data_IF_603563899512
#
_entry.id   IF_603563899512
#
_cell.length_a   1.000
_cell.length_b   1.000
_cell.length_c   1.000
_cell.angle_alpha   90.00
_cell.angle_beta   90.00
_cell.angle_gamma   90.00
#
_symmetry.space_group_name_H-M   'P 1'
#
loop_
_entity.id
_entity.type
_entity.pdbx_description
1 polymer ?
#
# COMPACT_ATOMS: atom_id res chain seq x y z
N UNK A 1 -14.86 2.75 -19.80
CA UNK A 1 -15.07 1.31 -19.06
C UNK A 1 -14.39 1.54 -17.49
N UNK A 2 -14.93 1.35 -16.61
CA UNK A 2 -14.37 1.70 -14.87
C UNK A 2 -13.05 0.30 -14.99
N UNK A 3 -11.80 0.79 -13.96
CA UNK A 3 -11.34 -0.45 -14.31
C UNK A 3 -11.30 -1.22 -12.79
N UNK A 4 -11.72 -2.13 -12.81
CA UNK A 4 -12.17 -3.06 -11.61
C UNK A 4 -10.46 -3.78 -10.93
N UNK A 5 -10.31 -3.69 -9.59
CA UNK A 5 -8.66 -4.32 -9.33
C UNK A 5 -9.58 -4.89 -7.78
N UNK A 6 -9.39 -6.12 -7.25
CA UNK A 6 -9.28 -6.71 -6.17
C UNK A 6 -8.11 -6.64 -5.05
N UNK A 7 -8.30 -6.05 -3.98
CA UNK A 7 -7.48 -5.89 -2.66
C UNK A 7 -7.53 -6.89 -1.91
N UNK A 8 -6.74 -7.47 -1.66
CA UNK A 8 -6.00 -7.84 -0.10
C UNK A 8 -6.59 -7.68 0.85
N UNK A 9 -7.21 -7.81 1.89
CA UNK A 9 -7.12 -7.39 3.26
C UNK A 9 -6.77 -8.56 4.30
N UNK A 10 -6.79 -8.17 5.54
CA UNK A 10 -6.09 -8.40 6.39
C UNK A 10 -7.15 -9.40 7.26
N UNK A 11 -7.53 -10.60 7.91
CA UNK A 11 -8.80 -10.71 8.45
C UNK A 11 -10.10 -10.81 7.81
N UNK A 12 -10.48 -10.65 6.32
CA UNK A 12 -11.47 -10.41 5.76
C UNK A 12 -10.71 -11.09 4.67
N UNK A 13 -12.26 -11.58 3.61
CA UNK A 13 -11.93 -12.20 2.36
C UNK A 13 -11.75 -10.80 1.19
N UNK A 14 -10.91 -11.01 0.17
CA UNK A 14 -10.40 -9.80 -0.72
C UNK A 14 -11.89 -9.13 -1.00
N UNK A 15 -11.41 -7.94 -1.62
CA UNK A 15 -12.65 -6.85 -1.72
C UNK A 15 -12.28 -6.62 -3.71
N UNK A 16 -13.55 -6.59 -4.36
CA UNK A 16 -13.37 -5.80 -5.55
C UNK A 16 -13.93 -4.79 -5.42
N UNK A 17 -12.91 -3.72 -6.02
CA UNK A 17 -13.52 -2.38 -5.92
C UNK A 17 -13.54 -1.60 -7.49
N UNK A 18 -14.13 -0.85 -8.12
CA UNK A 18 -13.91 0.33 -9.14
C UNK A 18 -13.37 1.76 -8.88
N UNK A 19 -12.40 1.87 -9.65
CA UNK A 19 -11.29 2.98 -9.41
C UNK A 19 -12.31 4.29 -9.44
N UNK A 20 -13.12 4.38 -10.33
CA UNK A 20 -14.32 5.65 -10.29
C UNK A 20 -14.98 5.66 -9.05
N UNK A 21 -15.30 4.97 -8.34
CA UNK A 21 -16.38 4.45 -7.15
C UNK A 21 -15.24 4.32 -5.79
N UNK A 22 -13.85 4.62 -6.34
CA UNK A 22 -12.91 3.97 -4.75
C UNK A 22 -11.55 5.12 -5.48
N UNK A 23 -11.76 6.21 -5.59
CA UNK A 23 -10.85 7.04 -5.49
C UNK A 23 -9.42 6.99 -5.06
N UNK A 24 -8.28 7.23 -5.07
CA UNK A 24 -7.12 7.43 -4.74
C UNK A 24 -7.18 8.39 -3.72
N UNK A 25 -7.06 8.55 -2.57
CA UNK A 25 -7.09 9.44 -1.35
C UNK A 25 -5.69 9.79 -1.29
N UNK A 26 -4.40 8.81 -1.06
CA UNK A 26 -3.37 9.10 -0.53
C UNK A 26 -2.54 7.79 -1.50
N UNK A 27 -1.62 7.89 -1.57
CA UNK A 27 -0.53 6.68 -2.11
C UNK A 27 1.25 7.25 -2.03
N UNK A 28 1.60 5.84 -1.45
CA UNK A 28 3.29 5.60 -2.01
C UNK A 28 3.94 4.70 -2.10
N UNK A 29 4.83 4.89 -2.82
CA UNK A 29 5.15 3.51 -3.66
C UNK A 29 7.10 3.65 -3.47
N UNK A 30 7.50 2.79 -3.39
CA UNK A 30 9.04 3.00 -3.82
C UNK A 30 9.54 1.29 -4.75
N UNK A 31 10.78 1.13 -5.65
CA UNK A 31 10.98 0.13 -6.08
C UNK A 31 12.43 0.25 -6.26
N UNK A 32 12.84 -0.88 -5.90
CA UNK A 32 14.18 -1.26 -6.25
C UNK A 32 15.04 -2.31 -7.30
N UNK A 33 15.90 -2.04 -7.58
CA UNK A 33 16.90 -3.49 -8.55
C UNK A 33 18.12 -3.54 -8.55
N UNK A 34 18.56 -4.65 -8.62
CA UNK A 34 19.87 -4.78 -8.81
C UNK A 34 20.34 -4.61 -10.25
N UNK A 35 22.05 -4.08 -10.23
CA UNK A 35 22.80 -3.83 -11.26
C UNK A 35 22.49 -2.57 -11.54
N UNK A 36 23.10 -1.69 -12.71
CA UNK A 36 23.23 -0.30 -13.48
C UNK A 36 21.87 -0.13 -13.80
N UNK A 37 21.06 -1.08 -14.63
CA UNK A 37 19.78 -0.75 -15.20
C UNK A 37 19.04 -1.43 -14.94
N UNK A 38 17.59 -1.05 -14.79
CA UNK A 38 16.53 -2.11 -14.14
C UNK A 38 16.59 -2.93 -15.64
N UNK A 39 16.43 -2.86 -16.85
CA UNK A 39 16.23 -3.72 -17.87
C UNK A 39 17.70 -4.92 -17.52
N UNK A 40 18.43 -4.89 -16.86
CA UNK A 40 19.50 -5.67 -16.54
C UNK A 40 19.40 -6.50 -15.31
N UNK A 41 18.37 -6.04 -14.30
CA UNK A 41 18.15 -6.46 -13.11
C UNK A 41 17.52 -7.73 -13.37
N UNK A 42 18.34 -9.17 -12.35
CA UNK A 42 18.58 -10.01 -11.98
C UNK A 42 17.91 -10.04 -10.35
N UNK A 43 17.07 -9.28 -9.82
CA UNK A 43 16.30 -8.64 -8.72
C UNK A 43 15.57 -7.49 -8.91
N UNK A 44 14.26 -7.77 -8.53
CA UNK A 44 13.50 -6.08 -8.04
C UNK A 44 12.31 -6.25 -6.94
N UNK A 45 12.36 -5.45 -6.28
CA UNK A 45 11.74 -5.23 -4.91
C UNK A 45 10.88 -4.01 -5.63
N UNK A 46 9.47 -4.40 -4.98
CA UNK A 46 8.13 -3.24 -5.12
C UNK A 46 7.84 -3.07 -4.32
N UNK A 47 7.24 -1.82 -3.54
CA UNK A 47 6.60 -1.89 -2.33
C UNK A 47 5.63 -0.88 -2.74
N UNK A 48 4.44 -0.61 -1.83
CA UNK A 48 3.40 0.24 -2.66
C UNK A 48 2.39 0.03 -1.12
N UNK A 49 1.99 1.36 -0.92
CA UNK A 49 0.68 1.91 0.39
C UNK A 49 -0.15 2.51 -0.39
N UNK A 50 -1.55 2.54 -0.15
CA UNK A 50 -2.39 3.27 -0.88
C UNK A 50 -3.70 3.35 0.43
N UNK A 51 -3.95 4.39 0.37
CA UNK A 51 -5.59 4.77 1.05
C UNK A 51 -6.60 5.03 -0.38
N UNK A 52 -7.50 4.23 -0.69
CA UNK A 52 -9.06 4.88 -1.06
C UNK A 52 -10.01 5.23 -0.40
N UNK A 53 -10.81 6.14 -0.39
CA UNK A 53 -11.79 6.77 0.08
C UNK A 53 -13.25 6.35 -0.91
N UNK A 54 -14.21 5.71 -0.47
CA UNK A 54 -15.61 6.02 -1.49
C UNK A 54 -16.38 6.89 -0.83
N UNK A 55 -17.03 7.34 -1.60
CA UNK A 55 -18.05 8.72 -1.57
C UNK A 55 -18.95 8.66 -0.55
N UNK A 56 -19.35 6.75 0.18
CA UNK A 56 -19.85 6.94 1.21
C UNK A 56 -19.55 7.09 2.89
N UNK A 57 -17.87 7.46 2.33
CA UNK A 57 -16.95 7.35 3.63
C UNK A 57 -16.01 6.26 4.18
N UNK A 58 -16.50 5.28 3.39
CA UNK A 58 -15.41 4.40 3.98
C UNK A 58 -14.35 4.25 3.11
N UNK A 59 -13.47 3.71 3.80
CA UNK A 59 -12.19 3.21 3.16
C UNK A 59 -11.41 2.32 3.49
N UNK A 60 -10.12 1.86 2.16
CA UNK A 60 -9.50 0.81 2.38
C UNK A 60 -7.92 1.71 2.18
N UNK A 61 -7.03 1.15 3.57
CA UNK A 61 -5.76 1.29 3.31
C UNK A 61 -5.35 0.42 2.92
N UNK A 62 -4.47 -0.48 2.14
CA UNK A 62 -4.01 -1.39 1.50
C UNK A 62 -2.04 -1.24 1.23
N UNK A 63 -1.46 -2.33 1.47
CA UNK A 63 -0.37 -2.28 1.04
C UNK A 63 0.40 -3.61 0.04
N UNK A 64 1.04 -3.84 -1.02
CA UNK A 64 1.99 -4.66 -1.74
C UNK A 64 3.23 -4.50 -1.49
N UNK A 65 3.62 -6.36 -1.22
CA UNK A 65 5.46 -6.15 -1.66
C UNK A 65 5.37 -6.67 -2.46
N UNK A 66 6.51 -6.79 -3.52
CA UNK A 66 6.77 -7.84 -4.43
C UNK A 66 8.44 -7.93 -4.42
N UNK A 67 9.11 -8.99 -4.31
CA UNK A 67 10.47 -9.49 -4.46
C UNK A 67 10.25 -9.98 -6.09
N UNK A 68 11.01 -10.19 -6.75
CA UNK A 68 11.40 -11.56 -7.95
C UNK A 68 12.67 -11.15 -7.85
N UNK A 69 13.35 -12.93 -8.07
CA UNK A 69 14.96 -13.22 -8.69
C UNK A 69 14.89 -14.18 -9.99
N UNK A 70 15.91 -13.83 -10.75
CA UNK A 70 16.16 -14.46 -11.40
C UNK A 70 17.23 -15.72 -10.58
N UNK A 71 17.82 -15.61 -9.80
CA UNK A 71 19.03 -15.92 -9.16
C UNK A 71 18.87 -17.28 -8.88
N UNK A 72 19.39 -18.47 -9.03
CA UNK A 72 18.91 -20.02 -8.76
C UNK A 72 19.33 -20.26 -7.33
N UNK A 73 18.42 -20.34 -6.42
CA UNK A 73 18.33 -20.83 -4.81
C UNK A 73 17.79 -19.54 -4.21
N UNK A 74 17.00 -18.21 -4.86
CA UNK A 74 16.75 -17.49 -4.04
C UNK A 74 15.20 -17.95 -4.41
N UNK A 75 13.78 -17.31 -4.03
CA UNK A 75 12.52 -17.48 -4.00
C UNK A 75 12.19 -16.22 -4.10
N UNK A 76 11.17 -16.21 -5.35
CA UNK A 76 10.06 -14.76 -5.27
C UNK A 76 9.28 -14.71 -3.66
N UNK A 77 9.05 -13.45 -3.35
CA UNK A 77 8.31 -13.33 -2.17
C UNK A 77 7.17 -12.40 -2.93
N UNK A 78 5.80 -12.44 -2.11
CA UNK A 78 4.90 -11.58 -1.98
C UNK A 78 4.37 -11.42 -0.70
N UNK A 79 3.94 -9.71 -0.25
CA UNK A 79 3.25 -9.72 1.12
C UNK A 79 2.05 -8.62 0.61
N UNK A 80 0.61 -8.78 1.06
CA UNK A 80 -0.45 -8.21 1.16
C UNK A 80 -1.19 -8.02 2.43
N UNK A 81 -1.07 -6.66 2.65
CA UNK A 81 -2.26 -6.49 4.06
C UNK A 81 -3.02 -5.26 3.91
N UNK A 82 -4.20 -5.14 4.25
CA UNK A 82 -4.51 -4.01 4.04
C UNK A 82 -5.97 -4.29 5.39
N UNK A 83 -6.65 -3.10 5.53
CA UNK A 83 -8.02 -2.63 6.22
C UNK A 83 -9.08 -1.94 5.94
N UNK A 84 -9.76 -2.31 6.26
CA UNK A 84 -11.35 -1.43 5.71
C UNK A 84 -11.74 -0.45 7.04
N UNK A 85 -11.85 0.21 6.63
CA UNK A 85 -12.29 1.26 7.63
C UNK A 85 -14.28 1.61 7.14
N UNK A 86 -14.94 1.86 8.34
CA UNK A 86 -16.59 2.36 8.13
C UNK A 86 -16.51 3.22 7.64
N UNK A 87 -17.70 3.69 7.24
CA UNK A 87 -18.28 5.06 6.79
C UNK A 87 -17.87 6.14 8.32
N UNK A 88 -17.69 7.12 8.63
CA UNK A 88 -17.06 7.91 9.59
C UNK A 88 -16.34 7.81 10.18
N UNK A 89 -14.93 7.18 9.70
CA UNK A 89 -13.90 7.17 10.54
C UNK A 89 -13.06 8.35 10.20
N UNK A 90 -12.12 8.44 11.11
CA UNK A 90 -11.38 10.14 11.21
C UNK A 90 -10.32 9.66 10.41
N UNK A 91 -9.67 11.14 10.34
CA UNK A 91 -8.26 11.12 9.49
C UNK A 91 -7.78 10.44 10.08
N UNK A 92 -7.52 10.77 11.61
CA UNK A 92 -6.46 9.66 12.94
C UNK A 92 -6.80 7.99 12.48
N UNK A 93 -7.69 8.01 12.35
CA UNK A 93 -7.91 6.61 11.76
C UNK A 93 -7.38 5.55 10.81
N UNK A 94 -7.63 6.85 9.62
CA UNK A 94 -7.02 6.28 8.26
C UNK A 94 -5.25 6.38 8.28
N UNK A 95 -4.61 7.31 9.77
CA UNK A 95 -3.16 7.22 9.79
C UNK A 95 -3.34 6.36 10.59
N UNK A 96 -4.23 5.76 11.97
CA UNK A 96 -3.72 4.36 12.50
C UNK A 96 -3.72 2.84 11.71
N UNK A 97 -4.73 2.97 10.49
CA UNK A 97 -4.76 2.11 9.26
C UNK A 97 -3.40 1.97 8.79
N UNK A 98 -2.72 3.13 8.69
CA UNK A 98 -1.61 3.09 8.13
C UNK A 98 -0.58 2.73 8.11
N UNK A 99 -0.20 2.90 9.73
CA UNK A 99 0.48 2.53 10.58
C UNK A 99 0.57 0.88 10.83
N UNK A 100 -0.45 0.76 11.01
CA UNK A 100 -0.76 -0.97 11.51
C UNK A 100 -0.72 -2.01 9.99
N UNK A 101 -0.35 -1.08 9.00
CA UNK A 101 -0.26 -2.08 7.55
C UNK A 101 0.95 -1.71 7.24
N UNK A 102 1.91 -0.74 7.59
CA UNK A 102 2.99 -0.16 7.14
C UNK A 102 3.57 -1.44 8.67
N UNK A 103 3.43 -1.30 9.48
CA UNK A 103 4.03 -2.17 10.24
C UNK A 103 4.16 -3.82 10.51
N UNK A 104 2.65 -4.31 10.21
CA UNK A 104 2.67 -5.69 9.44
C UNK A 104 3.47 -6.10 8.08
N UNK A 105 3.72 -5.30 7.39
CA UNK A 105 4.23 -5.32 6.27
C UNK A 105 6.05 -5.16 6.58
N UNK A 106 6.34 -4.77 7.60
CA UNK A 106 7.44 -4.25 7.92
C UNK A 106 8.29 -5.46 8.81
N UNK A 107 7.31 -6.60 9.48
CA UNK A 107 7.45 -6.79 10.48
C UNK A 107 9.00 -8.14 9.66
N UNK A 108 10.45 -7.67 9.73
CA UNK A 108 11.73 -8.52 9.50
C UNK A 108 12.33 -7.26 9.28
N UNK A 109 12.69 -6.22 9.06
CA UNK A 109 13.32 -5.07 8.91
C UNK A 109 13.78 -4.68 7.76
N UNK A 110 13.84 -3.37 7.36
CA UNK A 110 14.52 -2.59 6.25
C UNK A 110 14.63 -1.23 6.35
N UNK A 111 13.56 -0.85 7.13
CA UNK A 111 13.01 0.72 7.20
C UNK A 111 12.08 1.23 6.20
N UNK A 112 12.34 0.84 5.09
CA UNK A 112 11.72 1.24 4.01
C UNK A 112 10.32 1.72 3.87
N UNK A 113 9.33 0.57 4.85
CA UNK A 113 7.99 0.65 5.55
C UNK A 113 7.71 1.91 6.22
N UNK A 114 9.02 2.41 6.61
CA UNK A 114 8.55 4.05 7.59
C UNK A 114 8.82 5.07 7.04
N UNK A 115 9.76 4.58 5.55
CA UNK A 115 9.87 5.98 4.94
C UNK A 115 8.50 6.30 3.67
N UNK A 116 7.95 5.03 3.79
CA UNK A 116 6.20 5.09 2.81
C UNK A 116 5.22 5.31 3.39
N UNK A 117 5.69 4.96 4.90
CA UNK A 117 4.38 5.22 5.90
C UNK A 117 4.78 6.76 6.47
N UNK A 118 5.57 7.63 6.36
CA UNK A 118 5.65 8.69 6.09
C UNK A 118 5.38 9.56 4.90
N UNK A 119 5.78 9.21 3.76
CA UNK A 119 5.40 9.91 2.14
C UNK A 119 3.55 9.71 2.13
N UNK A 120 2.74 8.52 2.00
CA UNK A 120 1.69 8.49 2.42
C UNK A 120 1.09 8.92 3.33
N UNK A 121 1.39 9.07 4.65
CA UNK A 121 0.66 10.46 5.25
C UNK A 121 0.65 11.65 4.57
N UNK A 122 1.99 12.34 4.52
CA UNK A 122 1.85 13.47 4.05
C UNK A 122 1.18 13.93 2.16
N UNK A 123 1.03 12.76 1.75
CA UNK A 123 0.01 12.94 0.46
C UNK A 123 -1.30 12.50 1.15
N UNK A 124 -1.73 12.58 2.14
CA UNK A 124 -3.48 12.74 3.06
C UNK A 124 -3.62 14.67 2.60
N UNK A 125 -4.88 14.22 2.30
CA UNK A 125 -5.87 15.96 2.69
C UNK A 125 -5.03 16.59 3.64
N UNK A 126 -4.52 18.02 3.57
CA UNK A 126 -4.08 18.71 4.36
C UNK A 126 -5.48 18.94 5.56
N UNK A 127 -5.33 19.32 6.80
CA UNK A 127 -6.53 19.95 7.15
C UNK A 127 -5.79 21.36 7.68
N UNK A 128 -6.54 22.18 7.29
CA UNK A 128 -7.06 23.51 7.91
C UNK A 128 -6.69 23.84 9.00
N UNK A 129 -6.06 24.89 9.74
CA UNK A 129 -5.91 25.20 11.23
C UNK A 129 -6.07 26.66 11.79
N UNK A 130 -7.29 27.37 11.90
CA UNK A 130 -7.33 28.56 12.28
C UNK A 130 -7.27 28.91 13.70
#
# INVERSE_FOLDING_TARGET
MSDKRTITLTGRPPVRISDDNWPTLASASDKDWDNEYEFQANRITKWFIGVRQHRDGRAIVYATYSYSTNWQGERDASKKCGQMLDAGSSIDDIIRAIEYVCDDMGAGGDGKWDELKAECIADLPAVELE
#
